data_IF_768668340941
#
_entry.id   IF_768668340941
#
_cell.length_a   1.000
_cell.length_b   1.000
_cell.length_c   1.000
_cell.angle_alpha   90.00
_cell.angle_beta   90.00
_cell.angle_gamma   90.00
#
_symmetry.space_group_name_H-M   'P 1'
#
loop_
_entity.id
_entity.type
_entity.pdbx_description
1 polymer ?
#
# COMPACT_ATOMS: atom_id res chain seq x y z
N UNK A 1 41.04 -25.34 9.99
CA UNK A 1 39.60 -25.39 9.35
C UNK A 1 38.43 -24.37 10.42
N UNK A 2 37.92 -23.73 9.25
CA UNK A 2 36.87 -22.71 9.91
C UNK A 2 35.55 -23.21 9.59
N UNK A 3 35.54 -23.45 11.14
CA UNK A 3 33.63 -24.00 11.07
C UNK A 3 32.72 -22.92 10.67
N UNK A 4 31.75 -23.24 9.59
CA UNK A 4 30.40 -22.85 9.09
C UNK A 4 29.68 -22.63 9.78
N UNK A 5 29.32 -21.45 10.95
CA UNK A 5 28.13 -21.09 11.57
C UNK A 5 27.26 -21.00 10.49
N UNK A 6 26.08 -22.49 10.57
CA UNK A 6 25.02 -22.63 10.53
C UNK A 6 23.93 -21.14 10.86
N UNK A 7 23.66 -20.17 10.52
CA UNK A 7 22.83 -19.23 10.43
C UNK A 7 21.25 -20.03 10.61
N UNK A 8 20.70 -20.65 11.50
CA UNK A 8 19.82 -20.71 11.94
C UNK A 8 19.05 -19.59 11.63
N UNK A 9 17.82 -19.69 10.91
CA UNK A 9 16.29 -18.47 10.30
C UNK A 9 15.71 -18.51 12.15
N UNK A 10 15.73 -17.59 12.82
CA UNK A 10 14.80 -17.44 14.06
C UNK A 10 13.90 -17.88 13.96
N UNK A 11 12.92 -18.16 14.29
CA UNK A 11 11.62 -18.14 14.47
C UNK A 11 11.02 -17.53 14.37
N UNK A 12 9.67 -16.68 13.88
CA UNK A 12 9.20 -15.72 14.38
C UNK A 12 8.18 -15.98 15.41
N UNK A 13 8.35 -14.99 15.91
CA UNK A 13 7.03 -14.97 17.45
C UNK A 13 5.60 -15.37 17.01
N UNK A 14 4.68 -16.06 17.81
CA UNK A 14 3.57 -16.41 17.23
C UNK A 14 3.04 -15.39 17.24
N UNK A 15 1.89 -15.30 16.21
CA UNK A 15 0.64 -13.48 15.46
C UNK A 15 1.73 -12.52 15.18
N UNK A 16 2.84 -12.69 14.82
CA UNK A 16 3.72 -11.72 13.95
C UNK A 16 3.06 -11.76 12.74
N UNK A 17 2.97 -12.65 11.94
CA UNK A 17 2.00 -13.08 10.92
C UNK A 17 0.36 -11.93 11.18
N UNK A 18 -0.16 -12.12 12.14
CA UNK A 18 -1.43 -11.43 11.65
C UNK A 18 -1.36 -10.37 12.00
N UNK A 19 -0.33 -9.60 12.32
CA UNK A 19 0.15 -8.32 12.79
C UNK A 19 1.01 -7.80 11.24
N UNK A 20 1.53 -8.39 10.82
CA UNK A 20 1.67 -8.40 9.29
C UNK A 20 1.04 -7.77 8.27
N UNK A 21 -0.48 -9.39 8.30
CA UNK A 21 -1.22 -9.24 7.35
C UNK A 21 -2.06 -8.63 7.60
N UNK A 22 -2.47 -7.98 8.84
CA UNK A 22 -2.84 -6.55 9.43
C UNK A 22 -3.03 -5.56 8.67
N UNK A 23 -1.56 -5.00 9.10
CA UNK A 23 -0.66 -4.24 8.57
C UNK A 23 -0.64 -3.61 7.33
N UNK A 24 -0.46 -4.72 6.47
CA UNK A 24 -0.62 -4.69 4.92
C UNK A 24 -1.90 -4.38 4.79
N UNK A 25 -2.99 -4.78 5.16
CA UNK A 25 -4.43 -5.07 4.76
C UNK A 25 -4.78 -3.42 5.06
N UNK A 26 -4.99 -2.51 5.91
CA UNK A 26 -4.61 -1.44 6.33
C UNK A 26 -3.94 -0.54 5.40
N UNK A 27 -2.70 -1.01 4.92
CA UNK A 27 -1.86 -0.26 3.95
C UNK A 27 -2.50 -0.23 2.67
N UNK A 28 -3.03 -1.11 2.23
CA UNK A 28 -3.32 -1.58 1.08
C UNK A 28 -5.32 -0.77 0.73
N UNK A 29 -5.71 -0.70 2.27
CA UNK A 29 -7.22 -0.05 2.04
C UNK A 29 -7.02 1.43 2.22
N UNK A 30 -5.93 1.83 2.12
CA UNK A 30 -5.39 3.32 2.19
C UNK A 30 -5.79 3.62 3.76
N UNK A 31 -5.75 2.81 4.80
CA UNK A 31 -6.29 3.41 6.23
C UNK A 31 -4.93 3.66 7.06
N UNK A 32 -5.36 4.15 8.15
CA UNK A 32 -4.12 4.50 9.27
C UNK A 32 -3.42 3.29 9.43
N UNK A 33 -2.33 2.90 10.04
CA UNK A 33 -1.70 2.06 10.65
C UNK A 33 -0.40 2.26 11.29
N UNK A 34 -0.25 1.76 12.17
CA UNK A 34 1.18 1.37 12.92
C UNK A 34 2.17 0.61 11.90
N UNK A 35 3.30 1.26 11.30
CA UNK A 35 4.24 0.56 10.76
C UNK A 35 5.67 0.10 11.87
N UNK A 36 6.44 -0.70 11.28
CA UNK A 36 7.89 -1.73 12.02
C UNK A 36 7.73 -1.26 12.87
N UNK A 37 8.45 0.17 12.47
CA UNK A 37 9.21 0.91 13.66
C UNK A 37 7.57 1.45 14.82
N UNK A 38 6.92 1.33 15.02
CA UNK A 38 5.73 1.74 15.59
C UNK A 38 5.36 3.31 15.11
N UNK A 39 5.76 3.53 13.94
CA UNK A 39 5.24 5.06 13.48
C UNK A 39 3.83 5.06 13.36
N UNK A 40 3.15 5.92 13.67
CA UNK A 40 1.57 5.80 12.75
C UNK A 40 1.53 6.73 11.75
N UNK A 41 1.24 6.18 10.79
CA UNK A 41 1.22 6.44 9.72
C UNK A 41 -0.38 6.92 9.34
N UNK A 42 -0.61 8.09 8.64
CA UNK A 42 -1.55 8.40 8.50
C UNK A 42 -2.52 7.88 7.60
N UNK A 43 -3.99 8.15 7.35
CA UNK A 43 -5.11 7.54 6.21
C UNK A 43 -4.75 8.52 4.34
N UNK A 44 -5.24 7.58 3.71
CA UNK A 44 -4.29 8.29 2.39
C UNK A 44 -5.64 9.25 2.26
N UNK A 45 -5.41 10.32 1.74
CA UNK A 45 -6.14 11.51 1.40
C UNK A 45 -6.68 11.27 0.45
N UNK A 46 -7.82 12.01 0.23
CA UNK A 46 -8.83 12.01 -1.01
C UNK A 46 -7.78 12.80 -2.13
N UNK A 47 -7.72 12.79 -3.27
CA UNK A 47 -7.09 13.99 -4.30
C UNK A 47 -7.75 14.98 -4.15
N UNK A 48 -7.20 16.20 -4.58
CA UNK A 48 -7.95 17.47 -4.60
C UNK A 48 -8.38 18.03 -5.54
N UNK A 49 -9.16 19.00 -6.10
CA UNK A 49 -9.67 19.26 -6.97
C UNK A 49 -8.33 19.30 -8.07
N UNK A 50 -7.41 20.44 -7.45
CA UNK A 50 -6.07 21.05 -8.26
C UNK A 50 -4.68 20.27 -8.11
N UNK A 51 -4.44 18.99 -9.32
CA UNK A 51 -3.83 17.89 -8.90
C UNK A 51 -2.35 18.71 -9.62
N UNK A 52 -1.18 19.29 -9.13
CA UNK A 52 0.19 20.08 -9.54
C UNK A 52 1.32 18.71 -9.66
N UNK A 53 0.39 17.80 -10.22
CA UNK A 53 1.54 16.74 -10.93
C UNK A 53 2.08 16.62 -12.15
N UNK A 54 3.26 16.34 -12.41
CA UNK A 54 4.15 16.50 -13.77
C UNK A 54 4.29 15.00 -13.92
N UNK A 55 3.61 13.77 -14.31
CA UNK A 55 4.12 12.72 -14.50
C UNK A 55 3.84 12.73 -15.97
N UNK A 56 4.11 11.10 -16.43
CA UNK A 56 4.01 10.99 -18.21
C UNK A 56 2.23 10.79 -18.18
N UNK A 57 1.48 10.44 -17.05
CA UNK A 57 0.12 9.91 -17.68
C UNK A 57 -0.52 11.41 -17.56
N UNK A 58 -0.33 12.40 -17.09
CA UNK A 58 -1.31 13.38 -17.51
C UNK A 58 -2.03 13.76 -16.54
N UNK A 59 -2.07 13.40 -14.97
CA UNK A 59 -2.85 12.79 -13.96
C UNK A 59 -3.45 14.30 -13.78
N UNK A 60 -3.12 15.37 -14.01
CA UNK A 60 -3.48 16.61 -13.89
C UNK A 60 -5.27 17.42 -14.52
N UNK A 61 -4.68 16.47 -15.99
CA UNK A 61 -6.12 16.70 -17.09
C UNK A 61 -7.31 15.40 -16.05
N UNK A 62 -7.13 15.38 -15.88
CA UNK A 62 -8.24 14.13 -15.37
C UNK A 62 -9.26 14.59 -14.39
N UNK A 63 -10.74 14.70 -14.55
CA UNK A 63 -11.86 15.40 -14.02
C UNK A 63 -12.01 14.73 -12.55
N UNK A 64 -12.43 16.07 -11.52
CA UNK A 64 -11.66 15.61 -10.52
C UNK A 64 -12.86 14.33 -9.93
N UNK A 65 -14.41 14.03 -10.36
CA UNK A 65 -14.91 12.83 -10.16
C UNK A 65 -14.47 11.68 -10.63
N UNK A 66 -13.08 11.76 -11.60
CA UNK A 66 -12.63 10.50 -12.19
C UNK A 66 -11.62 9.92 -11.55
N UNK A 67 -10.90 11.11 -10.74
CA UNK A 67 -9.80 11.35 -9.77
C UNK A 67 -10.29 10.70 -8.65
N UNK A 68 -11.68 11.30 -7.74
CA UNK A 68 -12.08 10.28 -6.66
C UNK A 68 -12.95 9.13 -6.92
N UNK A 69 -13.33 8.83 -8.17
CA UNK A 69 -13.50 7.08 -8.40
C UNK A 69 -12.40 6.26 -8.52
N UNK A 70 -11.70 6.92 -9.10
CA UNK A 70 -10.39 6.16 -9.19
C UNK A 70 -9.48 5.66 -7.70
N UNK A 71 -9.93 6.93 -6.60
CA UNK A 71 -9.49 6.84 -5.48
C UNK A 71 -10.14 5.65 -4.49
N UNK A 72 -11.46 5.44 -4.32
CA UNK A 72 -12.05 5.11 -3.76
C UNK A 72 -12.58 3.56 -4.19
N UNK A 73 -11.75 3.21 -5.44
CA UNK A 73 -12.06 1.71 -6.48
C UNK A 73 -10.70 1.33 -5.94
N UNK A 74 -9.73 1.97 -6.80
CA UNK A 74 -8.20 1.86 -6.12
C UNK A 74 -7.84 1.17 -4.87
N UNK A 75 -8.62 1.73 -3.14
CA UNK A 75 -8.17 1.72 -1.88
C UNK A 75 -9.26 0.81 -1.67
N UNK A 76 -10.88 0.08 -2.17
CA UNK A 76 -11.40 -0.90 -1.98
C UNK A 76 -10.86 -1.84 -2.50
N UNK A 77 -10.04 -2.30 -3.17
CA UNK A 77 -9.22 -3.39 -3.58
C UNK A 77 -8.61 -4.03 -2.15
N UNK A 78 -7.93 -3.54 -1.58
CA UNK A 78 -7.13 -3.69 0.37
C UNK A 78 -6.00 -4.99 -0.67
N UNK A 79 -6.05 -5.36 -2.02
CA UNK A 79 -4.66 -5.90 -2.38
C UNK A 79 -3.56 -5.50 -3.31
N UNK A 80 -2.03 -5.50 -2.91
CA UNK A 80 -1.50 -5.33 -3.52
C UNK A 80 -1.36 -5.59 -4.90
N UNK A 81 -1.36 -6.96 -5.04
CA UNK A 81 -1.24 -7.55 -6.69
C UNK A 81 -2.37 -6.80 -7.58
N UNK A 82 -3.44 -7.23 -7.14
CA UNK A 82 -4.53 -6.42 -8.03
C UNK A 82 -5.08 -5.26 -8.22
N UNK A 83 -4.12 -4.14 -6.83
CA UNK A 83 -4.17 -2.81 -7.20
C UNK A 83 -3.02 -2.23 -8.19
N UNK A 84 -1.91 -3.12 -8.49
CA UNK A 84 -0.43 -2.90 -9.70
C UNK A 84 -1.77 -3.08 -11.03
N UNK A 85 -2.33 -4.41 -11.03
CA UNK A 85 -3.05 -4.29 -12.53
C UNK A 85 -4.26 -3.50 -12.56
N UNK A 86 -4.96 -3.18 -11.60
CA UNK A 86 -6.21 -2.09 -11.70
C UNK A 86 -6.15 -0.89 -12.53
N UNK A 87 -4.48 0.26 -12.25
CA UNK A 87 -4.25 1.01 -12.93
C UNK A 87 -3.57 0.84 -14.59
N UNK A 88 -3.82 -0.28 -14.60
CA UNK A 88 -2.96 -0.36 -16.38
C UNK A 88 -4.18 -1.38 -16.86
N UNK A 89 -5.53 -1.20 -16.49
CA UNK A 89 -7.12 -1.66 -17.10
C UNK A 89 -6.59 -3.80 -17.37
N UNK A 90 -5.87 -4.21 -16.22
CA UNK A 90 -5.51 -5.97 -16.47
C UNK A 90 -6.11 -6.52 -15.38
N UNK A 91 -7.68 -6.13 -15.02
CA UNK A 91 -8.72 -6.86 -13.63
C UNK A 91 -9.70 -6.13 -14.08
#
# INVERSE_FOLDING_TARGET
MSENQVNNPKRRAPGSENKKNEMKRLKYSGLAYHNRSNKNIAAKKVPSFEVFCKCKYECRKLPYEQKIFLFEDYYKIANHVKQKSYLLGLI
#
